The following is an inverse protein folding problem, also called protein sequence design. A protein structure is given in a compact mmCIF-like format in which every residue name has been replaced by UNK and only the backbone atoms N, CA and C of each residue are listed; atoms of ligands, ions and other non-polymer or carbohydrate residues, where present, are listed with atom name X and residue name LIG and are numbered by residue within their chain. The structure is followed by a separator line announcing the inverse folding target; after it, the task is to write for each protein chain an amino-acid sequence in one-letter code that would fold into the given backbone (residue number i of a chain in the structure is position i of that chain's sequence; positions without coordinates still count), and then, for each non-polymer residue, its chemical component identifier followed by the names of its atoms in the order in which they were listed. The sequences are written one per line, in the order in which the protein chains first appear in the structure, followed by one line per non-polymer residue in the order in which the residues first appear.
data_IF_183237130642
#
_entry.id   IF_183237130642
#
_cell.length_a   1.000
_cell.length_b   1.000
_cell.length_c   1.000
_cell.angle_alpha   90.00
_cell.angle_beta   90.00
_cell.angle_gamma   90.00
#
_symmetry.space_group_name_H-M   'P 1'
#
loop_
_entity.id
_entity.type
_entity.pdbx_description
1 polymer ?
#
# COMPACT_ATOMS: atom_id res chain seq x y z
N UNK A 1 48.47 52.71 -28.88
CA UNK A 1 48.55 51.36 -28.00
C UNK A 1 47.14 51.38 -27.55
N UNK A 2 46.65 50.40 -28.03
CA UNK A 2 45.41 49.49 -28.29
C UNK A 2 44.98 48.67 -26.31
N UNK A 3 44.05 49.38 -25.94
CA UNK A 3 44.02 48.23 -24.69
C UNK A 3 42.59 47.26 -25.41
N UNK A 4 42.72 46.34 -24.93
CA UNK A 4 41.36 45.09 -25.53
C UNK A 4 40.85 44.76 -24.11
N UNK A 5 39.31 45.15 -24.75
CA UNK A 5 38.65 44.40 -24.08
C UNK A 5 38.25 42.73 -23.74
N UNK A 6 38.80 42.17 -22.91
CA UNK A 6 38.47 40.54 -22.60
C UNK A 6 36.87 40.32 -22.30
N UNK A 7 36.19 39.87 -22.93
CA UNK A 7 34.65 39.21 -22.41
C UNK A 7 34.88 38.19 -22.48
N UNK A 8 34.94 37.44 -20.81
CA UNK A 8 34.98 36.20 -20.61
C UNK A 8 33.23 35.38 -21.18
N UNK A 9 34.06 34.65 -21.93
CA UNK A 9 33.14 33.58 -22.58
C UNK A 9 32.77 32.58 -21.66
N UNK A 10 31.59 32.17 -20.89
CA UNK A 10 30.84 31.22 -20.12
C UNK A 10 30.88 30.37 -20.99
N UNK A 11 31.33 29.04 -21.03
CA UNK A 11 31.16 27.18 -21.25
C UNK A 11 30.49 27.02 -21.34
N UNK A 12 29.08 26.73 -22.43
CA UNK A 12 28.07 25.62 -22.06
C UNK A 12 28.38 24.42 -21.11
N UNK A 13 27.52 24.03 -20.44
CA UNK A 13 27.78 23.10 -19.32
C UNK A 13 26.56 22.19 -20.15
N UNK A 14 27.12 20.86 -20.74
CA UNK A 14 26.65 20.14 -21.39
C UNK A 14 25.62 19.51 -20.21
N UNK A 15 24.33 19.29 -20.58
CA UNK A 15 23.16 18.48 -19.29
C UNK A 15 23.80 17.16 -19.27
N UNK A 16 24.50 16.50 -18.74
CA UNK A 16 24.72 15.09 -18.97
C UNK A 16 23.34 14.23 -18.00
N UNK A 17 23.12 13.47 -18.94
CA UNK A 17 22.06 12.14 -19.02
C UNK A 17 22.34 11.98 -17.12
N UNK A 18 21.42 11.12 -16.66
CA UNK A 18 21.06 10.53 -15.38
C UNK A 18 22.03 9.42 -15.28
N UNK A 19 23.22 9.61 -14.40
CA UNK A 19 23.76 8.39 -14.35
C UNK A 19 23.19 7.18 -13.65
N UNK A 20 22.69 6.17 -14.36
CA UNK A 20 22.09 5.45 -13.66
C UNK A 20 23.53 4.39 -12.80
N UNK A 21 23.88 4.85 -11.10
CA UNK A 21 24.49 4.68 -10.26
C UNK A 21 24.02 2.78 -10.54
N UNK A 22 24.52 2.06 -10.88
CA UNK A 22 24.66 0.62 -10.77
C UNK A 22 26.26 0.80 -10.01
N UNK A 23 25.71 0.36 -9.01
CA UNK A 23 26.46 0.36 -7.99
C UNK A 23 26.85 -1.69 -7.83
N UNK A 24 28.70 -1.35 -8.18
CA UNK A 24 29.11 -2.38 -8.20
C UNK A 24 29.04 -3.60 -7.04
N UNK A 25 28.10 -3.70 -6.54
CA UNK A 25 27.41 -4.76 -5.16
C UNK A 25 26.84 -5.64 -6.20
N UNK A 26 27.43 -6.78 -5.23
CA UNK A 26 26.73 -8.35 -5.23
C UNK A 26 25.15 -8.11 -5.38
N UNK A 27 24.83 -8.46 -6.68
CA UNK A 27 23.75 -9.26 -6.92
C UNK A 27 22.89 -10.25 -5.82
N UNK A 28 22.21 -10.06 -4.79
CA UNK A 28 21.65 -10.75 -3.98
C UNK A 28 20.33 -11.87 -4.71
N UNK A 29 19.78 -11.21 -5.58
CA UNK A 29 18.85 -12.14 -6.24
C UNK A 29 19.36 -13.06 -7.10
N UNK A 30 20.69 -13.33 -7.36
CA UNK A 30 21.51 -14.09 -8.35
C UNK A 30 22.41 -15.26 -7.39
N UNK A 31 22.41 -14.27 -5.92
CA UNK A 31 23.52 -15.12 -5.51
C UNK A 31 23.12 -16.74 -5.29
N UNK A 32 24.49 -17.54 -4.81
CA UNK A 32 23.91 -19.27 -4.68
C UNK A 32 23.24 -19.78 -3.13
N UNK A 33 23.34 -18.84 -2.58
CA UNK A 33 22.40 -18.75 -1.24
C UNK A 33 21.30 -18.47 -1.19
N UNK A 34 21.01 -17.09 -1.60
CA UNK A 34 19.54 -17.12 -1.92
C UNK A 34 18.92 -18.23 -2.94
N UNK A 35 19.34 -18.57 -3.85
CA UNK A 35 18.76 -19.61 -4.64
C UNK A 35 18.03 -20.52 -3.85
N UNK A 36 19.53 -21.14 -3.36
CA UNK A 36 18.96 -22.39 -2.47
C UNK A 36 17.86 -22.04 -1.27
N UNK A 37 18.38 -20.77 -0.78
CA UNK A 37 16.67 -20.30 0.40
C UNK A 37 15.86 -20.58 -0.29
N UNK A 38 15.42 -19.61 -1.30
CA UNK A 38 14.39 -19.64 -2.00
C UNK A 38 13.63 -21.06 -2.48
N UNK A 39 14.63 -21.97 -3.01
CA UNK A 39 13.97 -23.10 -3.38
C UNK A 39 13.70 -23.91 -2.39
N UNK A 40 14.35 -24.01 -1.05
CA UNK A 40 14.36 -24.71 -0.38
C UNK A 40 12.89 -24.45 0.70
N UNK A 41 12.41 -23.00 0.69
CA UNK A 41 11.21 -22.70 1.44
C UNK A 41 10.23 -23.22 0.73
N UNK A 42 10.44 -22.55 -0.75
CA UNK A 42 9.12 -23.09 -1.69
C UNK A 42 8.98 -24.87 -1.96
N UNK A 43 9.78 -25.41 -1.28
CA UNK A 43 9.65 -26.95 -0.90
C UNK A 43 9.48 -27.29 0.20
N UNK A 44 9.74 -26.62 1.07
CA UNK A 44 9.05 -26.89 2.44
C UNK A 44 7.09 -26.31 2.51
N UNK A 45 7.11 -25.28 2.33
CA UNK A 45 5.21 -24.57 1.50
C UNK A 45 4.36 -26.01 0.98
N UNK A 46 5.50 -27.27 0.35
CA UNK A 46 4.69 -27.92 -0.28
C UNK A 46 4.14 -28.97 1.24
N UNK A 47 4.60 -28.84 2.13
CA UNK A 47 4.34 -29.69 3.35
C UNK A 47 3.63 -29.32 4.23
N UNK A 48 3.39 -27.75 4.50
CA UNK A 48 2.83 -27.08 5.43
C UNK A 48 1.48 -26.67 5.29
N UNK A 49 0.65 -26.80 6.27
CA UNK A 49 -1.08 -26.70 6.44
C UNK A 49 -1.03 -25.33 6.53
N UNK A 50 -2.49 -25.09 6.49
CA UNK A 50 -2.93 -23.75 6.69
C UNK A 50 -1.97 -22.43 7.81
N UNK A 51 -2.22 -23.81 8.74
CA UNK A 51 -1.98 -22.90 10.23
C UNK A 51 0.16 -22.67 10.49
N UNK A 52 0.47 -23.43 9.22
CA UNK A 52 2.14 -23.26 8.86
C UNK A 52 2.87 -24.75 9.30
N UNK A 53 1.64 -25.66 10.32
CA UNK A 53 2.30 -26.68 10.92
C UNK A 53 2.50 -27.88 9.47
N UNK A 54 3.32 -29.07 10.11
CA UNK A 54 3.04 -29.91 8.50
C UNK A 54 3.38 -31.34 9.57
N UNK A 55 1.87 -31.62 9.63
CA UNK A 55 1.14 -32.52 10.65
C UNK A 55 1.29 -34.02 10.11
N UNK A 56 1.62 -34.20 9.09
CA UNK A 56 2.29 -35.67 8.83
C UNK A 56 3.98 -35.77 9.07
N UNK A 57 3.82 -36.79 10.10
CA UNK A 57 5.42 -36.61 10.74
C UNK A 57 6.22 -37.07 9.75
N UNK A 58 5.69 -38.31 9.08
CA UNK A 58 6.19 -39.00 7.50
C UNK A 58 7.13 -38.24 7.03
N UNK A 59 7.07 -36.28 6.89
CA UNK A 59 7.41 -35.57 5.98
C UNK A 59 8.55 -34.76 6.72
N UNK A 60 8.34 -35.18 7.98
CA UNK A 60 9.85 -34.35 8.83
C UNK A 60 10.77 -34.75 8.78
N UNK A 61 11.44 -35.62 7.75
CA UNK A 61 12.75 -35.77 7.16
C UNK A 61 12.80 -34.95 6.19
N UNK A 62 12.19 -35.07 5.24
CA UNK A 62 12.06 -33.88 4.14
C UNK A 62 12.02 -32.23 4.71
N UNK A 63 10.96 -31.99 5.63
CA UNK A 63 11.15 -30.71 6.26
C UNK A 63 12.50 -30.16 6.80
N UNK A 64 13.12 -31.21 7.62
CA UNK A 64 14.51 -31.26 8.27
C UNK A 64 15.40 -30.96 7.47
N UNK A 65 15.07 -31.33 5.79
CA UNK A 65 16.28 -30.98 5.03
C UNK A 65 16.14 -29.72 4.28
N UNK A 66 15.10 -29.58 4.37
CA UNK A 66 14.80 -27.86 4.00
C UNK A 66 14.70 -26.60 5.04
N UNK A 67 14.97 -26.82 6.11
CA UNK A 67 14.95 -26.13 7.13
C UNK A 67 16.92 -26.12 7.23
N UNK A 68 17.29 -27.26 7.19
CA UNK A 68 18.90 -27.07 7.01
C UNK A 68 19.89 -26.63 6.19
N UNK A 69 18.74 -26.58 4.97
CA UNK A 69 19.17 -25.82 3.55
C UNK A 69 18.68 -24.07 4.05
N UNK A 70 17.38 -23.59 4.36
CA UNK A 70 17.37 -22.56 4.80
C UNK A 70 17.78 -21.89 5.56
N UNK A 71 18.51 -22.88 7.03
CA UNK A 71 19.44 -21.69 7.89
C UNK A 71 20.89 -22.18 7.36
N UNK A 72 21.23 -22.89 7.02
CA UNK A 72 22.71 -22.61 6.04
C UNK A 72 22.59 -21.36 5.61
N UNK A 73 21.71 -21.06 4.38
CA UNK A 73 21.61 -20.20 3.33
C UNK A 73 21.54 -18.81 3.99
N UNK A 74 20.68 -18.57 5.26
CA UNK A 74 20.97 -17.26 6.23
C UNK A 74 22.33 -16.96 6.75
N UNK A 75 22.84 -17.80 6.82
CA UNK A 75 24.50 -17.77 7.43
C UNK A 75 24.99 -17.49 6.87
N UNK A 76 25.19 -18.16 5.90
CA UNK A 76 25.90 -17.66 3.92
C UNK A 76 26.02 -16.32 3.68
N UNK A 77 24.40 -15.96 3.47
CA UNK A 77 23.78 -14.49 3.27
C UNK A 77 23.68 -13.32 4.27
N UNK A 78 23.90 -13.52 5.57
CA UNK A 78 24.41 -12.52 7.05
C UNK A 78 25.31 -11.40 7.01
N UNK A 79 26.21 -12.29 6.78
CA UNK A 79 27.99 -11.30 6.32
C UNK A 79 27.02 -9.71 5.15
N UNK A 80 26.15 -10.13 4.43
CA UNK A 80 25.43 -9.00 3.55
C UNK A 80 24.62 -7.88 4.14
N UNK A 81 24.13 -8.60 5.44
CA UNK A 81 23.14 -7.82 7.08
C UNK A 81 23.72 -7.28 7.90
N UNK A 82 24.78 -7.06 7.99
CA UNK A 82 25.54 -6.85 9.36
C UNK A 82 24.68 -5.67 10.42
N UNK A 83 23.39 -5.30 9.57
CA UNK A 83 22.65 -4.36 10.60
C UNK A 83 21.36 -5.60 11.10
N UNK A 84 21.23 -6.63 10.87
CA UNK A 84 20.51 -7.35 10.72
C UNK A 84 21.24 -8.57 11.65
N UNK A 85 22.00 -8.48 11.73
CA UNK A 85 22.78 -9.63 12.47
C UNK A 85 22.63 -10.58 13.47
N UNK A 86 21.45 -9.82 14.57
CA UNK A 86 20.65 -10.14 15.87
C UNK A 86 19.78 -10.84 15.07
N UNK A 87 18.91 -10.50 14.45
CA UNK A 87 17.54 -11.14 14.00
C UNK A 87 18.11 -12.20 13.11
N UNK A 88 18.77 -12.44 11.95
CA UNK A 88 19.48 -13.56 11.24
C UNK A 88 19.68 -14.81 11.95
N UNK A 89 20.35 -14.12 13.32
CA UNK A 89 21.07 -15.50 14.30
C UNK A 89 19.70 -15.90 15.21
N UNK A 90 18.72 -15.00 15.71
CA UNK A 90 17.14 -15.46 16.40
C UNK A 90 16.67 -16.57 15.35
N UNK A 91 16.40 -15.58 13.91
CA UNK A 91 15.82 -16.54 12.81
C UNK A 91 16.63 -17.99 12.34
N UNK A 92 17.34 -18.57 12.74
CA UNK A 92 18.01 -19.63 12.57
C UNK A 92 17.50 -20.49 14.09
N UNK A 93 17.79 -19.68 14.79
CA UNK A 93 17.41 -20.31 16.15
C UNK A 93 16.04 -20.84 16.53
N UNK A 94 14.90 -19.67 15.99
CA UNK A 94 13.66 -20.06 15.57
C UNK A 94 13.55 -21.37 14.85
N UNK A 95 13.94 -21.48 13.95
CA UNK A 95 14.16 -22.85 12.78
C UNK A 95 14.41 -24.18 13.46
N UNK A 96 15.39 -23.76 13.76
CA UNK A 96 15.92 -24.73 14.53
C UNK A 96 15.22 -25.73 15.81
N UNK A 97 14.94 -24.40 16.27
CA UNK A 97 13.73 -24.96 17.60
C UNK A 97 12.13 -25.86 16.86
N UNK A 98 11.86 -25.12 15.59
CA UNK A 98 10.88 -25.41 15.21
C UNK A 98 10.80 -27.19 14.87
N UNK A 99 12.06 -27.32 14.21
CA UNK A 99 12.09 -28.40 13.56
C UNK A 99 12.41 -29.67 14.72
N UNK A 100 13.15 -29.05 15.69
CA UNK A 100 13.35 -30.02 16.49
C UNK A 100 12.28 -30.29 17.80
N UNK A 101 11.09 -29.35 17.33
CA UNK A 101 10.04 -29.61 18.58
C UNK A 101 9.20 -30.39 17.31
N UNK A 102 9.39 -30.96 16.54
CA UNK A 102 7.99 -31.85 15.39
C UNK A 102 7.32 -30.89 14.43
N UNK A 103 7.74 -29.71 14.18
CA UNK A 103 7.46 -28.71 12.63
C UNK A 103 5.83 -28.35 13.45
N UNK A 104 5.46 -28.35 14.93
CA UNK A 104 4.13 -27.89 15.44
C UNK A 104 3.69 -26.00 14.66
N UNK A 105 2.87 -25.79 14.90
CA UNK A 105 2.23 -24.38 14.77
C UNK A 105 3.36 -23.46 14.78
N UNK A 106 4.28 -22.42 13.77
CA UNK A 106 5.74 -22.28 13.80
C UNK A 106 5.14 -20.89 15.44
N UNK A 107 6.60 -20.61 15.86
CA UNK A 107 6.54 -19.66 16.54
C UNK A 107 7.64 -19.15 16.45
N UNK A 108 7.59 -17.88 15.83
CA UNK A 108 9.09 -16.99 15.33
C UNK A 108 9.09 -15.58 16.32
N UNK A 109 8.48 -15.51 17.32
CA UNK A 109 8.36 -14.41 17.89
C UNK A 109 9.50 -13.44 18.28
N UNK A 110 10.93 -14.37 18.56
CA UNK A 110 12.04 -14.16 18.95
C UNK A 110 13.00 -13.13 17.88
N UNK A 111 13.04 -13.78 16.55
CA UNK A 111 13.20 -13.23 15.51
C UNK A 111 12.09 -12.10 14.88
N UNK A 112 10.96 -12.13 14.99
CA UNK A 112 10.21 -11.06 14.51
C UNK A 112 10.72 -9.84 15.40
N UNK A 113 10.77 -9.97 16.76
CA UNK A 113 11.31 -8.52 18.18
C UNK A 113 12.63 -8.29 17.51
N UNK A 114 13.31 -9.58 16.98
CA UNK A 114 14.64 -8.56 17.19
C UNK A 114 14.83 -8.08 15.33
N UNK A 115 13.70 -8.32 14.51
CA UNK A 115 14.01 -8.05 12.87
C UNK A 115 13.37 -5.95 13.36
N UNK A 116 13.87 -5.23 13.18
CA UNK A 116 13.42 -3.53 13.57
C UNK A 116 14.11 -2.79 12.22
N UNK A 117 13.53 -3.31 11.17
CA UNK A 117 13.89 -1.97 9.90
C UNK A 117 13.80 -0.27 10.08
N UNK A 118 12.67 -0.21 10.93
CA UNK A 118 12.43 1.16 10.91
C UNK A 118 13.15 1.70 11.92
N UNK A 119 14.36 1.28 12.40
CA UNK A 119 15.36 1.87 12.67
C UNK A 119 16.45 2.05 11.85
N UNK A 120 16.50 1.63 10.57
CA UNK A 120 17.20 1.83 9.49
C UNK A 120 17.24 2.19 8.36
N UNK A 121 15.91 3.14 8.50
CA UNK A 121 15.34 3.79 6.89
C UNK A 121 16.45 4.75 6.30
N UNK A 122 17.35 3.59 5.65
CA UNK A 122 18.82 4.03 4.64
C UNK A 122 18.44 4.05 3.12
N UNK A 123 18.23 5.17 2.51
CA UNK A 123 17.99 4.65 1.00
C UNK A 123 18.74 3.33 0.48
N UNK A 124 18.43 2.64 -0.25
CA UNK A 124 19.16 1.29 -1.06
C UNK A 124 19.25 0.41 0.18
N UNK A 125 19.32 0.34 1.32
CA UNK A 125 19.67 -0.17 2.04
C UNK A 125 18.74 -1.65 2.44
N UNK A 126 19.71 -2.87 1.88
CA UNK A 126 18.60 -4.73 1.68
C UNK A 126 18.71 -5.22 3.00
N UNK A 127 17.34 -5.59 3.17
CA UNK A 127 17.36 -6.94 4.02
C UNK A 127 16.87 -7.98 3.83
N UNK A 128 16.75 -9.02 4.36
CA UNK A 128 16.73 -10.47 3.81
C UNK A 128 15.52 -10.91 5.05
N UNK A 129 14.43 -10.81 4.52
CA UNK A 129 13.46 -10.94 5.55
C UNK A 129 12.99 -12.89 5.28
N UNK A 130 12.62 -13.41 5.76
CA UNK A 130 12.35 -14.86 6.06
C UNK A 130 11.38 -15.05 7.32
N UNK A 131 9.80 -15.42 7.23
CA UNK A 131 9.05 -15.71 8.11
C UNK A 131 7.83 -16.97 7.73
N UNK A 132 7.22 -17.68 8.67
CA UNK A 132 6.06 -18.34 8.09
C UNK A 132 5.06 -17.02 8.56
N UNK A 133 4.45 -16.97 7.65
CA UNK A 133 3.63 -15.98 7.22
C UNK A 133 2.41 -15.80 6.62
N UNK A 134 1.06 -15.53 5.95
CA UNK A 134 0.24 -14.87 5.54
C UNK A 134 0.46 -13.48 4.80
N UNK A 135 0.44 -13.56 3.34
CA UNK A 135 0.17 -12.38 2.90
C UNK A 135 -0.82 -11.39 2.12
N UNK A 136 -0.78 -10.29 2.84
CA UNK A 136 -2.21 -9.96 2.71
C UNK A 136 -2.47 -9.75 0.86
N UNK A 137 -3.84 -9.80 0.55
CA UNK A 137 -4.20 -9.92 -0.83
C UNK A 137 -3.66 -10.93 -1.23
N UNK A 138 -3.07 -11.91 -0.98
CA UNK A 138 -2.50 -12.88 -1.57
C UNK A 138 -3.05 -14.26 -0.42
N UNK A 139 -2.03 -15.33 -0.23
CA UNK A 139 -2.20 -15.93 0.60
C UNK A 139 -2.55 -15.96 1.98
N UNK A 140 -4.01 -16.79 2.40
CA UNK A 140 -4.11 -17.06 3.82
C UNK A 140 -3.25 -17.65 4.80
N UNK A 141 -2.39 -18.46 3.81
CA UNK A 141 -2.11 -19.64 4.59
C UNK A 141 -0.49 -19.51 4.99
N UNK A 142 -0.01 -19.64 6.28
CA UNK A 142 1.32 -19.49 6.72
C UNK A 142 2.27 -20.22 6.61
N UNK A 143 2.52 -19.74 5.17
CA UNK A 143 3.63 -20.61 4.17
C UNK A 143 5.54 -19.56 5.34
N UNK A 144 6.18 -20.40 4.81
CA UNK A 144 7.42 -20.10 4.61
C UNK A 144 7.50 -19.29 4.04
N UNK A 145 7.63 -17.93 3.77
CA UNK A 145 8.09 -16.96 2.84
C UNK A 145 9.51 -16.20 3.12
N UNK A 146 9.89 -16.05 1.68
CA UNK A 146 11.33 -14.96 1.89
C UNK A 146 11.15 -14.32 0.81
N UNK A 147 11.56 -13.10 1.02
CA UNK A 147 11.42 -11.84 0.39
C UNK A 147 13.12 -10.97 0.47
N UNK A 148 13.73 -10.68 -0.39
CA UNK A 148 14.78 -10.00 -0.56
C UNK A 148 14.50 -8.17 -0.77
N UNK A 149 14.66 -7.04 -0.06
CA UNK A 149 14.17 -6.10 -0.04
C UNK A 149 14.91 -5.11 0.23
N UNK A 150 14.95 -3.44 -0.65
CA UNK A 150 15.82 -2.66 -0.95
C UNK A 150 14.62 -1.64 0.37
N UNK A 151 15.08 -0.76 1.06
CA UNK A 151 14.47 0.37 1.99
C UNK A 151 14.50 1.90 0.63
N UNK A 152 13.69 2.38 0.49
CA UNK A 152 13.29 3.79 -0.58
C UNK A 152 13.09 4.64 0.57
N UNK A 153 13.77 5.28 0.59
CA UNK A 153 13.93 6.89 1.66
C UNK A 153 15.13 7.58 1.05
N UNK A 154 14.85 8.64 0.08
CA UNK A 154 15.43 9.44 -0.48
C UNK A 154 15.04 10.84 0.35
N UNK A 155 16.35 11.47 0.08
CA UNK A 155 16.78 12.87 1.04
C UNK A 155 15.27 13.52 1.48
N UNK A 156 14.71 14.28 0.81
CA UNK A 156 13.14 14.85 0.98
C UNK A 156 12.35 13.51 1.59
N UNK A 157 12.38 12.74 1.91
CA UNK A 157 11.52 11.84 2.34
C UNK A 157 11.68 12.23 3.83
N UNK A 158 12.83 12.37 3.84
CA UNK A 158 14.08 12.87 5.71
C UNK A 158 13.80 13.78 6.03
N UNK A 159 13.31 14.86 5.06
CA UNK A 159 12.94 16.18 5.66
C UNK A 159 11.32 16.73 6.07
N UNK A 160 10.83 15.88 5.06
CA UNK A 160 9.18 15.91 5.44
C UNK A 160 8.81 15.03 6.69
N UNK A 161 9.89 14.34 6.95
CA UNK A 161 9.21 12.82 8.26
C UNK A 161 9.21 13.70 9.20
N UNK A 162 10.66 14.69 9.43
CA UNK A 162 10.40 16.04 10.95
C UNK A 162 9.00 16.39 10.86
N UNK A 163 7.86 16.56 9.98
CA UNK A 163 6.68 17.18 10.08
C UNK A 163 5.73 16.27 9.99
N UNK A 164 5.98 15.35 9.62
CA UNK A 164 4.96 13.90 9.26
C UNK A 164 5.85 12.70 9.74
N UNK A 165 5.41 13.04 11.36
CA UNK A 165 6.02 11.63 11.65
C UNK A 165 5.15 10.47 11.72
N UNK A 166 6.40 9.37 11.03
CA UNK A 166 6.00 8.09 11.23
C UNK A 166 6.90 7.29 10.96
N UNK A 167 7.09 7.12 12.52
CA UNK A 167 8.70 6.11 13.33
C UNK A 167 8.31 4.53 12.58
N UNK A 168 6.73 4.15 12.10
CA UNK A 168 6.75 2.60 12.54
C UNK A 168 7.15 2.30 10.53
N UNK A 169 6.50 3.42 10.00
CA UNK A 169 7.10 3.26 8.41
C UNK A 169 7.83 2.95 7.74
N UNK A 170 8.14 1.56 6.98
CA UNK A 170 9.17 1.19 5.68
C UNK A 170 8.95 1.36 4.73
N UNK A 171 8.57 1.92 4.04
CA UNK A 171 9.04 2.23 2.27
C UNK A 171 9.98 0.73 1.61
N UNK A 172 9.64 0.49 0.49
CA UNK A 172 10.87 -0.72 0.47
C UNK A 172 10.60 -1.31 -0.85
N UNK A 173 11.05 -1.72 -1.60
CA UNK A 173 10.84 -2.20 -2.95
C UNK A 173 11.29 -3.84 -3.16
N UNK A 174 11.10 -4.79 -4.07
CA UNK A 174 11.62 -6.36 -4.15
C UNK A 174 12.64 -5.94 -4.92
N UNK A 175 13.68 -6.90 -4.47
CA UNK A 175 14.99 -7.27 -5.23
C UNK A 175 14.41 -8.96 -6.02
N UNK A 176 14.06 -9.83 -4.81
CA UNK A 176 13.80 -11.00 -5.52
C UNK A 176 12.55 -11.73 -4.54
N UNK A 177 11.32 -12.30 -4.74
CA UNK A 177 10.73 -13.38 -3.65
C UNK A 177 10.25 -14.72 -3.81
N UNK A 178 9.55 -14.97 -2.15
CA UNK A 178 8.90 -16.31 -2.80
C UNK A 178 7.53 -16.44 -3.72
N UNK A 179 7.04 -17.48 -3.77
CA UNK A 179 5.74 -17.34 -4.44
C UNK A 179 4.67 -16.88 -4.03
N UNK A 180 4.68 -16.59 -2.54
CA UNK A 180 3.08 -15.95 -1.96
C UNK A 180 3.14 -14.45 -1.73
N UNK A 181 4.52 -13.96 -2.62
CA UNK A 181 4.29 -12.58 -3.28
C UNK A 181 4.68 -12.17 -4.39
N UNK A 182 3.86 -13.47 -5.52
CA UNK A 182 3.41 -13.07 -6.68
C UNK A 182 2.05 -13.50 -6.64
N UNK A 183 1.64 -12.01 -6.15
CA UNK A 183 0.16 -12.31 -5.86
C UNK A 183 -0.01 -10.32 -5.71
N UNK A 184 -1.32 -10.07 -5.37
CA UNK A 184 -1.39 -8.79 -5.22
C UNK A 184 -1.27 -8.23 -4.04
N UNK A 185 -0.55 -8.41 -3.04
CA UNK A 185 0.18 -8.21 -1.52
C UNK A 185 1.43 -7.48 -1.68
N UNK A 186 0.96 -6.10 -1.51
CA UNK A 186 1.42 -5.28 -1.31
C UNK A 186 2.47 -4.27 -0.17
N UNK A 187 2.10 -5.36 1.00
CA UNK A 187 2.45 -4.86 1.84
C UNK A 187 3.36 -6.08 2.52
N UNK A 188 4.50 -5.66 3.91
CA UNK A 188 4.72 -7.15 4.53
C UNK A 188 4.71 -6.31 6.27
N UNK A 189 4.10 -6.66 6.97
CA UNK A 189 3.79 -6.47 8.36
C UNK A 189 3.46 -7.72 9.17
N UNK A 190 4.13 -6.94 10.17
CA UNK A 190 4.83 -8.07 11.14
C UNK A 190 3.40 -9.02 11.83
N UNK A 191 2.30 -8.40 11.59
CA UNK A 191 0.41 -8.84 12.13
C UNK A 191 0.70 -10.32 11.27
N UNK A 192 1.27 -10.30 10.00
CA UNK A 192 1.22 -11.77 9.54
C UNK A 192 1.86 -12.49 9.80
N UNK A 193 3.01 -12.66 10.63
CA UNK A 193 4.09 -13.73 11.34
C UNK A 193 3.24 -14.88 11.99
N UNK A 194 3.94 -16.22 12.22
CA UNK A 194 3.37 -16.85 13.16
C UNK A 194 4.00 -16.82 14.25
N UNK A 195 3.53 -16.61 15.26
CA UNK A 195 4.19 -16.14 16.79
C UNK A 195 3.37 -16.52 18.12
N UNK A 196 3.78 -17.17 19.00
CA UNK A 196 2.72 -17.08 20.13
C UNK A 196 2.41 -16.42 20.73
N UNK A 197 2.68 -15.22 20.78
CA UNK A 197 1.65 -14.29 21.13
C UNK A 197 1.78 -12.63 20.43
N UNK A 198 0.96 -11.89 20.57
CA UNK A 198 1.28 -10.71 19.82
C UNK A 198 1.94 -9.39 20.69
N UNK A 199 2.73 -9.37 19.89
CA UNK A 199 3.77 -8.37 20.29
C UNK A 199 3.46 -6.67 20.04
N UNK A 200 4.12 -5.10 20.45
CA UNK A 200 3.48 -4.38 20.60
C UNK A 200 4.65 -3.70 18.88
N UNK A 201 3.80 -4.11 17.76
CA UNK A 201 4.57 -3.75 16.62
C UNK A 201 5.42 -2.46 16.32
N UNK A 202 6.45 -2.54 15.67
CA UNK A 202 7.39 -1.52 15.80
C UNK A 202 7.67 -1.27 14.15
N UNK A 203 6.71 -1.93 13.01
CA UNK A 203 7.59 -1.50 11.67
C UNK A 203 6.39 -2.02 10.81
N UNK A 204 5.87 -1.46 9.66
CA UNK A 204 5.31 -1.62 8.81
C UNK A 204 5.50 -1.29 7.21
N UNK A 205 6.08 -2.46 6.08
CA UNK A 205 6.61 -1.87 5.04
C UNK A 205 5.38 -1.92 3.91
N UNK A 206 5.59 -1.40 3.17
CA UNK A 206 4.98 -1.10 2.24
C UNK A 206 5.90 -1.26 0.66
N UNK A 207 5.32 -1.44 -0.41
CA UNK A 207 6.31 -2.27 -1.31
C UNK A 207 5.71 -0.93 -2.72
N UNK A 208 6.44 -0.32 -2.48
CA UNK A 208 6.38 1.40 -2.94
C UNK A 208 6.69 0.94 -4.65
N UNK A 209 7.67 0.27 -4.83
CA UNK A 209 7.56 -0.23 -6.74
C UNK A 209 6.29 -0.80 -7.16
N UNK A 210 5.79 -1.76 -6.42
CA UNK A 210 5.34 -2.77 -7.11
C UNK A 210 3.23 -1.84 -6.88
N UNK A 211 3.26 -0.96 -5.77
CA UNK A 211 2.25 0.62 -6.49
C UNK A 211 3.11 1.49 -7.23
N UNK A 212 4.11 2.02 -7.62
CA UNK A 212 4.47 2.09 -9.00
C UNK A 212 4.27 1.74 -9.97
N UNK A 213 4.29 0.47 -9.98
CA UNK A 213 4.35 -0.08 -11.48
C UNK A 213 3.09 -0.89 -12.07
N UNK A 214 1.91 -0.54 -11.15
CA UNK A 214 0.56 -1.07 -11.39
C UNK A 214 -0.04 0.14 -11.48
N UNK A 215 0.01 1.56 -10.95
CA UNK A 215 -0.04 2.74 -10.80
C UNK A 215 0.14 3.24 -12.88
N UNK A 216 1.68 2.87 -13.07
CA UNK A 216 2.19 3.19 -14.25
C UNK A 216 1.16 2.04 -15.35
N UNK A 217 0.66 0.97 -15.09
CA UNK A 217 0.33 0.30 -16.28
C UNK A 217 -1.18 0.58 -16.12
N UNK A 218 -2.00 0.75 -14.81
CA UNK A 218 -3.50 0.95 -15.17
C UNK A 218 -3.75 2.10 -15.49
N UNK A 219 -3.20 3.13 -14.74
CA UNK A 219 -3.16 4.42 -15.18
C UNK A 219 -3.10 4.73 -17.08
N UNK A 220 -1.77 4.32 -17.83
CA UNK A 220 -1.50 4.04 -18.70
C UNK A 220 -2.84 3.75 -20.13
N UNK A 221 -3.56 2.55 -19.76
CA UNK A 221 -4.58 1.67 -20.17
C UNK A 221 -5.60 2.48 -20.24
N UNK A 222 -6.23 3.05 -18.86
CA UNK A 222 -7.39 4.17 -18.51
C UNK A 222 -7.20 4.98 -18.91
N UNK A 223 -6.11 5.93 -19.26
CA UNK A 223 -6.10 7.09 -19.68
C UNK A 223 -6.43 6.73 -21.48
N UNK A 224 -5.81 5.82 -21.98
CA UNK A 224 -6.15 5.36 -23.64
C UNK A 224 -7.72 4.88 -23.48
N UNK A 225 -8.24 4.17 -22.63
CA UNK A 225 -9.80 3.99 -22.67
C UNK A 225 -10.51 4.96 -22.96
N UNK A 226 -10.45 5.85 -21.60
CA UNK A 226 -11.32 7.60 -21.27
C UNK A 226 -11.10 8.50 -22.46
N UNK A 227 -9.90 8.31 -22.96
CA UNK A 227 -9.24 9.52 -24.05
C UNK A 227 -8.49 10.44 -23.00
N UNK A 228 -8.44 10.42 -22.11
CA UNK A 228 -7.75 11.28 -20.84
C UNK A 228 -6.87 12.42 -21.46
N UNK A 229 -6.26 12.93 -21.76
CA UNK A 229 -4.86 13.91 -21.68
C UNK A 229 -4.68 14.06 -20.22
N UNK A 230 -3.23 13.54 -20.22
CA UNK A 230 -2.47 13.82 -19.04
C UNK A 230 -2.05 15.09 -18.76
N UNK A 231 -2.21 15.51 -17.17
CA UNK A 231 -1.40 16.72 -17.22
C UNK A 231 -0.24 16.38 -17.87
N UNK A 232 0.85 17.85 -18.04
CA UNK A 232 2.49 17.70 -18.68
C UNK A 232 2.81 17.24 -17.16
N UNK A 233 2.65 17.98 -16.19
CA UNK A 233 3.34 17.17 -14.80
C UNK A 233 2.85 15.72 -14.31
N UNK A 234 2.11 15.26 -14.89
CA UNK A 234 1.14 14.44 -14.32
C UNK A 234 2.17 12.71 -15.62
N UNK A 235 2.36 13.12 -16.45
CA UNK A 235 2.56 12.73 -17.81
C UNK A 235 3.83 11.57 -17.08
N UNK A 236 5.25 12.12 -16.72
CA UNK A 236 6.50 10.95 -16.63
C UNK A 236 6.24 10.23 -15.31
N UNK A 237 4.86 10.59 -14.61
CA UNK A 237 4.81 9.38 -14.19
C UNK A 237 4.55 8.24 -14.32
N UNK A 238 3.81 8.04 -16.01
CA UNK A 238 3.56 6.45 -16.60
C UNK A 238 5.13 6.42 -16.77
N UNK A 239 6.47 6.75 -16.88
CA UNK A 239 7.39 6.62 -17.51
C UNK A 239 8.71 6.49 -16.80
N UNK A 240 8.24 7.01 -15.56
CA UNK A 240 9.64 6.96 -14.74
C UNK A 240 9.37 6.29 -13.20
N UNK A 241 9.86 5.04 -13.35
CA UNK A 241 9.23 3.97 -12.07
C UNK A 241 9.91 4.63 -10.82
N UNK A 242 10.93 5.67 -11.19
CA UNK A 242 11.88 5.59 -9.70
C UNK A 242 11.01 6.53 -9.42
N UNK A 243 10.67 8.07 -10.25
CA UNK A 243 9.83 9.13 -9.71
C UNK A 243 8.57 8.71 -9.07
N UNK A 244 8.08 7.66 -9.89
CA UNK A 244 6.93 7.03 -9.13
C UNK A 244 6.41 6.31 -7.39
N UNK A 245 7.52 5.91 -7.47
CA UNK A 245 8.01 4.98 -6.02
C UNK A 245 8.13 6.06 -5.07
N UNK A 246 8.79 7.15 -5.16
CA UNK A 246 9.17 8.48 -4.54
C UNK A 246 7.88 8.94 -4.16
N UNK A 247 7.03 9.47 -5.36
CA UNK A 247 5.78 9.61 -5.29
C UNK A 247 4.84 8.63 -4.38
N UNK A 248 4.87 7.50 -4.52
CA UNK A 248 4.06 6.66 -3.57
C UNK A 248 4.71 6.93 -2.13
N UNK A 249 5.78 6.80 -1.89
CA UNK A 249 6.53 6.81 -0.50
C UNK A 249 6.19 7.85 0.04
N UNK A 250 6.44 9.43 -0.31
CA UNK A 250 5.03 10.67 0.40
C UNK A 250 3.99 10.32 0.37
N UNK A 251 3.39 10.01 -0.29
CA UNK A 251 1.41 9.36 0.21
C UNK A 251 1.87 8.66 1.35
N UNK A 252 2.38 7.12 1.12
CA UNK A 252 2.32 6.58 2.13
C UNK A 252 2.86 7.14 3.49
N UNK A 253 3.97 7.96 3.60
CA UNK A 253 4.27 8.89 4.77
C UNK A 253 3.11 9.31 5.26
N UNK A 254 2.67 10.32 4.74
CA UNK A 254 1.19 11.29 4.95
C UNK A 254 0.04 10.20 5.37
N UNK A 255 -0.36 9.33 4.95
CA UNK A 255 -1.29 8.75 5.04
C UNK A 255 -1.38 7.47 5.97
N UNK A 256 -0.13 7.06 6.39
CA UNK A 256 -0.15 5.97 7.42
C UNK A 256 -0.27 6.54 8.63
N UNK A 257 0.19 7.91 8.70
CA UNK A 257 0.37 8.57 9.97
C UNK A 257 -1.40 8.69 10.04
N UNK A 258 -1.88 9.11 9.02
CA UNK A 258 -3.42 9.60 9.31
C UNK A 258 -4.23 8.66 10.28
N UNK A 259 -3.88 7.48 10.20
CA UNK A 259 -4.96 6.46 11.03
C UNK A 259 -4.34 6.76 12.14
N UNK A 260 -3.38 6.97 12.72
CA UNK A 260 -3.17 7.46 14.14
C UNK A 260 -3.33 8.69 14.49
N UNK A 261 -3.79 9.59 13.88
CA UNK A 261 -4.11 10.93 13.96
C UNK A 261 -5.19 11.59 13.55
N UNK A 262 -5.91 12.82 13.85
CA UNK A 262 -6.89 13.22 14.01
C UNK A 262 -8.08 13.45 14.93
N UNK A 263 -9.45 13.75 14.96
CA UNK A 263 -10.52 13.15 15.92
C UNK A 263 -10.97 11.94 15.25
N UNK A 264 -10.88 10.92 16.76
CA UNK A 264 -11.59 9.87 16.75
C UNK A 264 -11.28 8.73 15.97
N UNK A 265 -9.73 8.88 15.44
CA UNK A 265 -8.83 8.27 14.55
C UNK A 265 -9.48 6.67 15.11
N UNK A 266 -9.88 6.30 13.98
CA UNK A 266 -10.60 5.16 13.75
C UNK A 266 -9.78 4.20 15.30
N UNK A 267 -10.36 4.20 16.46
CA UNK A 267 -10.12 3.35 17.62
C UNK A 267 -9.14 2.25 17.62
N UNK A 268 -8.22 2.07 18.57
CA UNK A 268 -7.44 1.12 18.61
C UNK A 268 -7.93 -0.02 19.15
N UNK A 269 -9.47 0.20 19.86
CA UNK A 269 -10.26 -0.40 20.39
C UNK A 269 -11.23 -1.49 19.25
N UNK A 270 -11.34 -0.75 18.31
CA UNK A 270 -11.87 -0.64 17.27
C UNK A 270 -11.87 -1.60 16.03
N UNK A 271 -10.34 -1.77 15.74
CA UNK A 271 -9.62 -2.29 14.54
C UNK A 271 -10.15 -4.17 14.89
N UNK A 272 -10.48 -4.39 15.71
CA UNK A 272 -11.21 -5.46 15.98
C UNK A 272 -12.82 -6.05 15.88
N UNK A 273 -13.31 -4.61 15.77
CA UNK A 273 -15.03 -5.10 15.75
C UNK A 273 -15.21 -4.61 14.30
N UNK A 274 -16.38 -5.79 14.38
CA UNK A 274 -17.50 -5.86 12.91
C UNK A 274 -18.26 -4.48 13.04
N UNK A 275 -17.88 -3.73 12.23
CA UNK A 275 -18.70 -2.24 10.87
C UNK A 275 -18.95 -2.86 10.12
N UNK A 276 -20.06 -1.90 8.98
CA UNK A 276 -20.65 -1.85 7.94
C UNK A 276 -19.29 -1.72 6.85
N UNK A 277 -18.87 -2.08 5.97
CA UNK A 277 -17.70 -2.19 5.10
C UNK A 277 -17.86 -0.70 5.25
N UNK A 278 -18.86 0.34 4.47
CA UNK A 278 -18.57 1.76 4.56
C UNK A 278 -17.42 2.67 5.34
N UNK A 279 -17.88 2.41 6.17
CA UNK A 279 -16.71 3.31 7.69
C UNK A 279 -14.79 2.69 7.12
N UNK A 280 -15.23 1.83 6.92
CA UNK A 280 -13.67 1.25 6.58
C UNK A 280 -13.15 2.18 5.26
N UNK A 281 -14.24 1.98 4.37
CA UNK A 281 -13.95 3.03 2.66
C UNK A 281 -13.57 4.56 3.00
N UNK A 282 -14.63 4.96 4.40
CA UNK A 282 -14.57 6.36 4.52
C UNK A 282 -13.18 6.60 5.55
N UNK A 283 -13.02 5.97 6.17
CA UNK A 283 -11.45 5.76 7.19
C UNK A 283 -10.01 5.84 5.51
N UNK A 284 -10.13 4.74 5.10
CA UNK A 284 -8.84 5.04 3.93
C UNK A 284 -9.12 6.23 3.09
N UNK A 285 -10.19 6.52 2.44
CA UNK A 285 -10.27 7.81 2.01
C UNK A 285 -9.85 8.94 2.86
N UNK A 286 -10.65 8.98 3.66
CA UNK A 286 -10.39 10.33 5.09
C UNK A 286 -8.59 10.47 5.55
N UNK A 287 -7.90 9.05 5.00
CA UNK A 287 -6.04 9.38 4.93
C UNK A 287 -5.85 9.35 3.53
N UNK A 288 -6.29 9.08 2.52
CA UNK A 288 -5.94 9.58 1.35
C UNK A 288 -6.36 11.34 1.06
N UNK A 289 -7.46 11.42 1.05
CA UNK A 289 -8.20 12.95 1.24
C UNK A 289 -6.96 14.04 2.23
N UNK A 290 -6.19 13.11 3.40
CA UNK A 290 -5.38 14.03 4.13
C UNK A 290 -4.07 13.92 3.51
N UNK A 291 -3.44 13.12 2.92
CA UNK A 291 -2.60 13.25 2.03
C UNK A 291 -2.38 14.28 0.88
N UNK A 292 -3.70 14.00 0.24
CA UNK A 292 -3.76 14.76 -0.89
C UNK A 292 -3.54 16.47 -0.46
N UNK A 293 -4.76 16.87 0.67
CA UNK A 293 -4.71 18.17 1.19
C UNK A 293 -3.08 18.45 1.40
N UNK A 294 -2.63 17.81 2.35
CA UNK A 294 -1.13 18.10 3.09
C UNK A 294 -0.13 18.24 1.81
N UNK A 295 -0.28 17.36 0.45
CA UNK A 295 0.09 17.56 -0.47
C UNK A 295 -0.20 19.33 -1.37
N UNK A 296 -1.19 19.42 -1.33
CA UNK A 296 -1.35 20.76 -1.60
C UNK A 296 -1.25 22.24 -0.89
N UNK A 297 -0.60 21.88 0.60
CA UNK A 297 -0.21 22.51 1.30
C UNK A 297 1.40 22.92 1.20
N UNK A 298 2.09 21.46 1.01
CA UNK A 298 3.66 21.44 0.56
C UNK A 298 4.19 22.29 -0.93
N UNK A 299 3.33 21.76 -1.55
CA UNK A 299 3.22 22.17 -2.86
C UNK A 299 3.50 23.91 -3.10
N UNK A 300 2.29 24.52 -1.79
CA UNK A 300 2.30 26.25 -2.25
C UNK A 300 3.46 26.80 -0.78
N UNK A 301 4.23 25.97 -0.19
CA UNK A 301 5.14 26.27 0.84
C UNK A 301 6.38 26.24 0.44
N UNK A 302 6.71 28.33 0.55
CA UNK A 302 7.66 28.45 0.18
C UNK A 302 9.15 28.08 1.18
N UNK A 303 8.87 26.86 2.18
CA UNK A 303 9.83 26.39 2.77
C UNK A 303 9.96 25.01 2.75
N UNK A 304 9.31 24.20 2.19
CA UNK A 304 9.55 23.01 1.26
C UNK A 304 10.29 23.14 0.26
N UNK A 305 11.49 21.93 0.39
CA UNK A 305 12.20 21.90 -1.05
C UNK A 305 11.84 21.94 -2.54
N UNK A 306 12.67 22.54 -3.05
CA UNK A 306 11.74 22.18 -4.95
C UNK A 306 11.52 20.76 -5.04
N UNK A 307 12.03 19.54 -4.65
CA UNK A 307 11.85 18.31 -4.46
C UNK A 307 11.06 17.87 -3.68
N UNK A 308 10.41 18.60 -2.78
CA UNK A 308 9.19 17.81 -1.87
C UNK A 308 7.74 18.49 -2.72
N UNK A 309 8.09 19.64 -3.31
CA UNK A 309 6.93 20.40 -4.00
C UNK A 309 6.81 19.47 -4.80
N UNK A 310 7.48 19.22 -5.70
CA UNK A 310 7.37 18.31 -7.32
C UNK A 310 6.65 17.06 -6.73
N UNK A 311 7.17 16.52 -5.48
CA UNK A 311 6.53 15.20 -5.42
C UNK A 311 4.94 15.10 -4.98
N UNK A 312 4.78 16.73 -3.97
CA UNK A 312 3.68 16.74 -3.66
C UNK A 312 2.38 17.17 -4.86
N UNK A 313 3.12 17.96 -5.86
CA UNK A 313 2.25 17.91 -6.99
C UNK A 313 1.71 16.47 -7.94
N UNK A 314 2.68 15.85 -7.88
CA UNK A 314 2.26 14.41 -8.14
C UNK A 314 1.51 13.70 -7.28
N UNK A 315 1.95 13.58 -6.06
CA UNK A 315 1.07 12.90 -4.98
C UNK A 315 -0.65 12.84 -5.31
N UNK A 316 -0.99 14.19 -5.45
CA UNK A 316 -1.96 14.99 -6.00
C UNK A 316 -2.74 13.92 -7.06
N UNK A 317 -1.83 14.04 -8.34
CA UNK A 317 -2.24 13.25 -9.42
C UNK A 317 -2.72 11.55 -9.05
N UNK A 318 -1.72 11.24 -7.96
CA UNK A 318 -1.78 9.75 -7.98
C UNK A 318 -2.70 9.38 -7.29
N UNK A 319 -3.19 10.03 -6.28
CA UNK A 319 -4.26 9.42 -5.12
C UNK A 319 -5.72 9.83 -5.69
N UNK A 320 -5.50 10.26 -7.03
CA UNK A 320 -7.03 10.69 -7.94
C UNK A 320 -6.78 9.61 -9.12
N UNK A 321 -6.10 9.38 -9.91
CA UNK A 321 -6.17 8.45 -10.72
C UNK A 321 -5.90 7.07 -10.12
N UNK A 322 -5.38 6.71 -9.25
CA UNK A 322 -5.37 5.26 -8.71
C UNK A 322 -6.72 5.09 -8.33
N UNK A 323 -7.13 5.87 -7.40
CA UNK A 323 -8.83 6.05 -6.85
C UNK A 323 -9.87 5.27 -7.93
N UNK A 324 -9.64 5.94 -8.71
CA UNK A 324 -10.94 6.16 -9.86
C UNK A 324 -10.28 4.83 -10.67
N UNK A 325 -9.69 4.75 -11.14
CA UNK A 325 -9.08 3.92 -12.05
C UNK A 325 -8.59 2.59 -11.66
N UNK A 326 -7.86 2.13 -10.48
CA UNK A 326 -7.45 0.99 -10.10
C UNK A 326 -8.94 0.79 -8.91
N UNK A 327 -8.50 1.14 -7.74
CA UNK A 327 -9.25 0.77 -6.34
C UNK A 327 -10.89 0.74 -6.85
N UNK A 328 -11.65 2.04 -7.56
CA UNK A 328 -12.69 1.62 -7.80
C UNK A 328 -13.34 0.57 -8.04
N UNK A 329 -12.41 -0.74 -9.17
CA UNK A 329 -12.90 -1.47 -10.18
C UNK A 329 -12.06 -3.01 -9.53
N UNK A 330 -11.01 -2.97 -8.61
CA UNK A 330 -10.51 -3.77 -8.45
C UNK A 330 -11.26 -4.57 -7.33
N UNK A 331 -11.11 -5.77 -7.16
CA UNK A 331 -11.46 -6.69 -7.01
C UNK A 331 -12.94 -7.30 -6.97
N UNK A 332 -13.29 -8.02 -6.09
CA UNK A 332 -14.92 -8.35 -6.36
C UNK A 332 -15.65 -7.31 -5.52
N UNK A 333 -17.32 -7.21 -5.76
CA UNK A 333 -18.29 -6.42 -5.07
C UNK A 333 -18.51 -6.93 -3.86
N UNK A 334 -17.86 -7.59 -3.37
CA UNK A 334 -18.04 -8.65 -1.59
C UNK A 334 -17.44 -7.32 -0.69
N UNK A 335 -18.37 -6.22 -0.45
CA UNK A 335 -18.35 -5.64 0.52
C UNK A 335 -16.86 -5.06 0.81
N UNK A 336 -16.17 -4.19 -0.41
CA UNK A 336 -14.78 -3.97 -1.14
C UNK A 336 -15.11 -2.91 -0.65
N UNK A 337 -14.45 -2.55 0.39
CA UNK A 337 -14.49 -0.60 1.15
C UNK A 337 -13.34 -0.02 -0.15
N UNK A 338 -12.49 -0.51 -0.64
CA UNK A 338 -11.93 0.90 -1.16
C UNK A 338 -12.55 1.02 -2.48
N UNK A 339 -12.82 -0.10 -3.07
CA UNK A 339 -13.70 0.23 -4.29
C UNK A 339 -14.80 1.39 -4.26
N UNK A 340 -15.53 1.18 -3.12
CA UNK A 340 -16.33 1.72 -2.48
C UNK A 340 -16.27 3.86 -2.52
N UNK A 341 -14.68 3.77 -1.66
CA UNK A 341 -13.79 5.27 -1.60
C UNK A 341 -13.49 6.07 -3.36
N UNK A 342 -13.14 4.90 -3.98
CA UNK A 342 -12.74 5.32 -5.73
C UNK A 342 -14.24 6.14 -6.10
N UNK A 343 -15.40 5.28 -6.23
CA UNK A 343 -16.50 5.92 -6.70
C UNK A 343 -16.94 6.94 -6.21
N UNK A 344 -16.97 6.83 -4.67
CA UNK A 344 -17.94 8.40 -3.72
C UNK A 344 -16.53 9.51 -4.22
N UNK A 345 -15.10 9.37 -4.50
CA UNK A 345 -14.51 10.16 -4.76
C UNK A 345 -14.38 10.71 -6.52
N UNK A 346 -14.41 10.05 -7.27
CA UNK A 346 -15.40 10.06 -9.11
C UNK A 346 -16.51 11.15 -8.91
N UNK A 347 -17.84 10.14 -8.17
CA UNK A 347 -19.06 10.75 -8.30
C UNK A 347 -19.06 12.55 -7.54
N UNK A 348 -18.45 12.77 -6.54
CA UNK A 348 -18.05 13.96 -5.86
C UNK A 348 -18.03 14.99 -6.38
N UNK A 349 -16.57 14.60 -7.20
CA UNK A 349 -15.63 15.76 -8.39
C UNK A 349 -16.63 15.80 -9.63
N UNK A 350 -17.58 14.51 -9.98
CA UNK A 350 -18.51 15.09 -10.89
C UNK A 350 -19.73 15.90 -10.34
N UNK A 351 -20.26 15.69 -9.69
CA UNK A 351 -21.07 16.76 -9.16
C UNK A 351 -20.77 18.15 -9.10
N UNK A 352 -19.79 18.11 -8.67
CA UNK A 352 -19.25 19.60 -8.47
C UNK A 352 -18.88 20.05 -9.29
N UNK A 353 -18.70 19.51 -10.58
CA UNK A 353 -18.42 19.87 -12.06
C UNK A 353 -16.79 20.45 -12.40
N UNK A 354 -16.06 19.57 -11.77
CA UNK A 354 -14.42 19.53 -12.10
C UNK A 354 -14.09 17.94 -12.77
N UNK A 355 -14.74 16.99 -13.20
CA UNK A 355 -14.82 16.23 -13.94
C UNK A 355 -16.12 15.73 -14.47
N UNK A 356 -15.64 15.32 -15.57
CA UNK A 356 -16.60 15.40 -16.87
C UNK A 356 -16.31 14.21 -17.41
N UNK A 357 -18.00 13.49 -17.90
CA UNK A 357 -17.45 12.32 -19.10
C UNK A 357 -18.58 12.71 -19.96
N UNK A 358 -17.84 13.36 -21.15
CA UNK A 358 -18.80 13.86 -21.93
C UNK A 358 -18.46 13.78 -23.35
N UNK A 359 -19.17 13.07 -24.54
CA UNK A 359 -18.39 12.56 -25.62
C UNK A 359 -17.61 11.23 -25.93
N UNK A 360 -17.63 10.66 -24.66
CA UNK A 360 -16.77 9.10 -24.69
C UNK A 360 -15.72 9.76 -24.07
N UNK A 361 -15.25 10.52 -23.54
CA UNK A 361 -13.68 11.15 -23.04
C UNK A 361 -13.94 11.42 -21.71
N UNK A 362 -13.46 11.50 -20.74
CA UNK A 362 -12.90 12.23 -19.55
C UNK A 362 -11.85 13.02 -19.36
N UNK A 363 -12.41 14.27 -18.41
CA UNK A 363 -11.51 15.37 -18.58
C UNK A 363 -11.85 15.96 -17.31
N UNK A 364 -10.58 17.09 -17.02
CA UNK A 364 -11.21 17.55 -15.37
C UNK A 364 -10.63 19.55 -15.39
N UNK A 365 -11.29 19.75 -14.40
CA UNK A 365 -10.84 20.84 -14.06
C UNK A 365 -9.92 21.43 -13.30
N UNK A 366 -8.20 20.94 -13.81
CA UNK A 366 -7.49 20.80 -12.92
C UNK A 366 -6.90 22.21 -11.73
N UNK A 367 -7.63 22.72 -12.15
CA UNK A 367 -7.30 24.50 -11.38
C UNK A 367 -8.11 24.04 -9.96
N UNK A 368 -9.54 23.62 -10.15
CA UNK A 368 -10.78 23.64 -9.37
C UNK A 368 -10.62 22.62 -8.86
N UNK A 369 -9.74 21.29 -8.79
CA UNK A 369 -10.09 19.92 -8.78
C UNK A 369 -9.99 19.94 -6.88
N UNK A 370 -8.22 20.94 -6.97
CA UNK A 370 -7.98 20.55 -5.43
C UNK A 370 -8.97 20.98 -4.06
N UNK A 371 -9.32 22.14 -4.43
CA UNK A 371 -10.57 22.92 -3.60
C UNK A 371 -12.15 21.97 -3.16
N UNK A 372 -11.88 21.37 -4.26
CA UNK A 372 -13.13 20.20 -4.22
C UNK A 372 -12.77 18.98 -3.89
N UNK A 373 -11.76 18.43 -4.10
CA UNK A 373 -11.34 17.20 -3.55
C UNK A 373 -10.95 17.75 -2.09
N UNK A 374 -10.49 18.46 -1.20
CA UNK A 374 -10.61 19.03 -0.40
C UNK A 374 -11.66 19.23 0.65
N UNK A 375 -12.64 19.66 0.14
CA UNK A 375 -14.28 19.88 0.55
C UNK A 375 -15.09 18.67 0.72
N UNK A 376 -14.46 17.32 0.33
CA UNK A 376 -14.96 16.16 0.06
C UNK A 376 -14.25 15.27 2.03
N UNK A 377 -12.83 15.94 1.97
CA UNK A 377 -12.04 15.09 3.06
C UNK A 377 -12.16 16.24 4.47
N UNK A 378 -13.04 17.57 4.04
CA UNK A 378 -13.78 18.17 4.75
C UNK A 378 -14.78 17.38 5.71
N UNK A 379 -15.94 17.94 4.87
CA UNK A 379 -16.94 16.63 5.19
C UNK A 379 -16.73 15.26 6.06
N UNK A 380 -15.84 14.26 5.70
CA UNK A 380 -15.62 13.19 6.83
C UNK A 380 -14.58 13.49 7.83
N UNK A 381 -14.21 14.42 8.25
CA UNK A 381 -13.41 15.32 8.75
C UNK A 381 -14.74 15.15 10.03
N UNK A 382 -15.11 16.50 9.41
CA UNK A 382 -16.82 16.51 10.10
C UNK A 382 -17.47 15.59 10.77
N UNK A 383 -17.85 14.58 10.18
CA UNK A 383 -18.31 13.43 9.91
C UNK A 383 -17.20 12.73 11.49
N UNK A 384 -16.56 12.31 11.45
CA UNK A 384 -15.53 12.06 12.22
C UNK A 384 -15.18 12.92 13.87
N UNK A 385 -15.32 14.15 13.46
CA UNK A 385 -15.50 14.99 14.83
C UNK A 385 -17.00 14.96 15.41
N UNK A 386 -17.71 14.80 14.65
CA UNK A 386 -18.61 14.60 15.56
C UNK A 386 -18.92 13.22 16.19
N UNK A 387 -18.47 12.25 16.22
CA UNK A 387 -18.60 11.12 16.35
C UNK A 387 -18.14 11.07 18.24
N UNK A 388 -16.96 12.10 18.36
CA UNK A 388 -17.16 12.11 19.84
C UNK A 388 -17.90 12.27 20.61
N UNK A 389 -19.11 12.50 20.38
CA UNK A 389 -20.61 12.68 21.40
C UNK A 389 -21.83 12.28 20.89
N UNK A 390 -21.51 11.54 19.62
CA UNK A 390 -22.14 10.77 18.74
C UNK A 390 -22.48 9.15 19.28
N UNK A 391 -23.61 8.46 19.53
CA UNK A 391 -23.43 7.04 20.07
C UNK A 391 -23.59 6.03 18.70
N UNK A 392 -22.16 5.37 18.40
CA UNK A 392 -22.33 4.46 17.76
C UNK A 392 -23.02 4.27 16.54
N UNK A 393 -24.01 3.57 16.65
CA UNK A 393 -25.40 2.76 16.04
C UNK A 393 -25.70 4.25 15.05
N UNK A 394 -25.64 5.39 15.89
CA UNK A 394 -25.92 6.68 15.12
C UNK A 394 -25.06 7.37 14.36
N UNK A 395 -23.84 7.00 14.71
CA UNK A 395 -22.82 7.44 13.55
C UNK A 395 -23.00 6.65 11.93
N UNK A 396 -23.23 5.62 12.65
CA UNK A 396 -23.46 4.46 11.53
C UNK A 396 -24.45 5.11 10.40
N UNK A 397 -25.43 5.49 10.94
CA UNK A 397 -26.86 5.76 9.87
C UNK A 397 -26.45 7.33 9.17
N UNK A 398 -25.31 8.07 9.98
CA UNK A 398 -25.04 9.30 9.88
C UNK A 398 -24.32 9.11 8.37
N UNK A 399 -23.26 8.30 8.73
CA UNK A 399 -22.11 7.79 7.70
C UNK A 399 -22.92 7.37 6.71
N UNK A 400 -23.85 6.25 6.24
CA UNK A 400 -24.56 6.29 5.20
C UNK A 400 -25.09 7.14 4.71
N UNK A 401 -26.10 8.25 5.67
CA UNK A 401 -26.22 9.27 5.03
C UNK A 401 -25.64 10.06 3.97
N UNK A 402 -24.26 9.98 4.53
CA UNK A 402 -23.45 10.89 4.18
C UNK A 402 -23.15 10.12 2.19
N UNK A 403 -22.92 9.44 2.42
CA UNK A 403 -22.24 8.61 1.23
C UNK A 403 -23.67 8.55 0.50
N UNK A 404 -24.45 8.24 0.80
CA UNK A 404 -25.95 8.35 0.13
C UNK A 404 -26.91 9.37 -0.86
N UNK A 405 -26.17 10.46 0.05
CA UNK A 405 -25.78 11.79 -0.76
C UNK A 405 -25.19 12.05 -1.74
N UNK A 406 -24.24 11.51 -1.96
CA UNK A 406 -23.62 11.27 -3.31
C UNK A 406 -23.43 10.03 -4.65
N UNK A 407 -23.57 9.02 -3.59
CA UNK A 407 -24.17 7.24 -4.29
C UNK A 407 -25.01 6.88 -4.23
N UNK A 408 -25.53 6.28 -5.10
CA UNK A 408 -27.26 5.82 -5.34
C UNK A 408 -26.99 4.50 -4.81
N UNK A 409 -27.38 4.12 -3.42
CA UNK A 409 -27.43 2.91 -2.96
C UNK A 409 -28.08 1.77 -3.83
N UNK A 410 -27.99 0.39 -3.60
CA UNK A 410 -28.46 -0.30 -4.13
C UNK A 410 -29.97 -0.51 -3.87
N UNK A 411 -30.85 -0.70 -5.12
CA UNK A 411 -32.06 -0.95 -4.96
C UNK A 411 -32.76 -1.98 -4.01
N UNK A 412 -32.39 -2.85 -3.80
CA UNK A 412 -32.67 -3.77 -2.71
C UNK A 412 -32.20 -3.89 -0.95
N UNK A 413 -31.31 -2.47 -0.99
CA UNK A 413 -31.13 -2.18 0.24
C UNK A 413 -31.64 -1.72 0.94
N UNK A 414 -31.61 -2.41 2.70
CA UNK A 414 -32.51 -2.68 3.94
C UNK A 414 -32.39 -1.19 4.26
N UNK A 415 -30.84 -0.92 4.10
CA UNK A 415 -30.36 0.53 4.85
C UNK A 415 -31.12 1.73 4.26
N UNK A 416 -31.24 1.84 2.64
CA UNK A 416 -31.71 2.76 2.22
C UNK A 416 -33.58 2.90 2.28
N UNK A 417 -34.02 2.05 2.41
CA UNK A 417 -35.13 1.62 2.76
C UNK A 417 -35.76 2.23 4.59
N UNK A 418 -34.81 2.59 5.42
CA UNK A 418 -34.72 2.16 6.59
C UNK A 418 -35.14 0.96 7.05
N UNK A 419 -34.16 1.24 8.40
CA UNK A 419 -33.78 -0.63 9.31
C UNK A 419 -34.74 -0.41 10.00
N UNK A 420 -35.05 -2.04 10.02
CA UNK A 420 -36.65 -2.44 11.19
C UNK A 420 -36.43 -1.69 12.69
N UNK A 421 -37.42 -1.73 13.06
CA UNK A 421 -37.43 -1.37 14.28
C UNK A 421 -36.47 -2.28 15.36
N UNK A 422 -36.65 -3.53 15.19
CA UNK A 422 -35.84 -4.79 16.10
C UNK A 422 -34.44 -4.78 15.65
N UNK A 423 -33.89 -4.00 14.25
CA UNK A 423 -32.12 -3.88 14.01
C UNK A 423 -31.96 -2.21 14.77
N UNK A 424 -32.47 -1.46 14.74
CA UNK A 424 -32.60 0.02 15.43
C UNK A 424 -32.41 0.02 16.89
N UNK A 425 -33.29 -0.62 17.48
CA UNK A 425 -33.85 -0.95 18.82
C UNK A 425 -32.11 -2.50 19.48
N UNK A 426 -31.99 -2.85 18.54
CA UNK A 426 -31.35 -3.98 18.67
C UNK A 426 -29.80 -4.02 19.02
N UNK A 427 -28.37 -5.60 19.14
CA UNK A 427 -27.17 -4.92 18.61
C UNK A 427 -26.76 -4.72 18.09
N UNK A 428 -25.30 -4.11 17.62
CA UNK A 428 -24.61 -3.18 16.73
C UNK A 428 -24.34 -4.83 15.26
N UNK A 429 -24.48 -5.46 16.23
CA UNK A 429 -24.63 -7.28 15.04
C UNK A 429 -25.99 -6.64 13.82
N UNK A 430 -26.82 -6.29 14.37
CA UNK A 430 -28.00 -6.51 13.50
C UNK A 430 -28.05 -5.68 12.27
N UNK A 431 -27.19 -4.16 12.71
CA UNK A 431 -26.84 -3.25 11.32
C UNK A 431 -25.54 -3.97 10.38
N UNK A 432 -24.55 -4.87 10.86
CA UNK A 432 -23.77 -5.19 10.19
C UNK A 432 -24.26 -5.94 9.24
N UNK A 433 -25.03 -7.34 9.45
CA UNK A 433 -25.82 -8.22 8.95
C UNK A 433 -26.79 -7.86 7.99
N UNK A 434 -27.52 -6.66 8.15
CA UNK A 434 -28.45 -6.00 7.54
C UNK A 434 -27.91 -5.10 5.73
N UNK A 435 -25.98 -5.14 5.95
CA UNK A 435 -25.46 -4.21 5.31
C UNK A 435 -25.55 -5.50 3.85
N UNK A 436 -25.41 -5.16 2.59
CA UNK A 436 -25.29 -6.26 1.34
C UNK A 436 -23.99 -5.81 0.79
N UNK A 437 -23.63 -7.10 0.53
CA UNK A 437 -22.16 -7.26 -0.18
C UNK A 437 -22.08 -5.88 -0.85
N UNK A 438 -22.89 -5.82 -1.59
CA UNK A 438 -22.70 -4.15 -2.95
C UNK A 438 -23.49 -3.29 -2.58
N UNK A 439 -23.26 -2.72 -1.61
CA UNK A 439 -24.68 -1.53 -0.73
C UNK A 439 -24.97 -0.38 -1.91
N UNK A 440 -23.34 -0.24 -2.37
CA UNK A 440 -23.63 0.36 -3.21
C UNK A 440 -22.87 0.11 -5.01
N UNK A 441 -23.86 0.11 -5.50
CA UNK A 441 -23.19 -0.73 -6.98
C UNK A 441 -22.47 0.33 -7.86
N UNK A 442 -21.40 -0.34 -8.78
CA UNK A 442 -20.89 0.40 -9.32
C UNK A 442 -21.49 1.36 -10.40
N UNK A 443 -21.40 2.67 -10.52
CA UNK A 443 -22.11 3.87 -11.37
C UNK A 443 -21.97 2.90 -13.19
N UNK A 444 -22.67 3.20 -13.82
CA UNK A 444 -22.26 2.84 -15.44
C UNK A 444 -21.45 3.42 -16.29
N UNK A 445 -20.69 4.48 -15.75
CA UNK A 445 -19.03 4.74 -15.77
C UNK A 445 -18.08 3.58 -15.35
N UNK A 446 -18.45 3.27 -14.44
CA UNK A 446 -17.59 1.44 -13.81
C UNK A 446 -17.64 0.95 -13.91
N UNK A 447 -19.01 0.33 -14.41
CA UNK A 447 -19.65 -1.05 -14.93
C UNK A 447 -18.61 -1.01 -16.29
N UNK A 448 -18.24 -0.27 -17.49
CA UNK A 448 -17.97 -0.37 -18.57
C UNK A 448 -16.66 -0.08 -18.27
N UNK A 449 -16.21 0.64 -17.52
CA UNK A 449 -14.67 0.61 -17.47
C UNK A 449 -13.84 -0.55 -16.54
N UNK A 450 -14.47 -1.05 -16.16
CA UNK A 450 -14.44 -2.48 -15.20
C UNK A 450 -14.34 -3.47 -16.34
N UNK A 451 -15.22 -3.83 -17.09
CA UNK A 451 -15.16 -4.80 -18.13
C UNK A 451 -14.04 -4.34 -18.96
N UNK A 452 -13.28 -3.20 -19.39
CA UNK A 452 -12.53 -2.84 -20.24
C UNK A 452 -10.86 -3.07 -19.57
N UNK A 453 -10.98 -2.84 -18.20
CA UNK A 453 -9.62 -3.25 -17.50
C UNK A 453 -9.61 -3.86 -16.78
N UNK A 454 -10.29 -4.95 -16.37
CA UNK A 454 -10.26 -6.18 -15.82
C UNK A 454 -8.85 -6.65 -15.94
N UNK A 455 -8.56 -7.18 -17.74
CA UNK A 455 -7.34 -7.88 -17.83
C UNK A 455 -6.36 -6.93 -17.16
N UNK A 456 -5.81 -5.84 -17.57
CA UNK A 456 -4.77 -4.92 -17.30
C UNK A 456 -4.85 -4.71 -15.87
N UNK A 457 -5.82 -5.19 -14.84
CA UNK A 457 -5.33 -5.33 -13.46
C UNK A 457 -4.96 -6.35 -12.93
N UNK A 458 -5.77 -7.52 -13.94
CA UNK A 458 -5.49 -9.01 -13.37
C UNK A 458 -4.65 -8.89 -13.85
N UNK A 459 -3.67 -8.38 -14.69
CA UNK A 459 -2.00 -8.44 -15.11
C UNK A 459 -1.12 -8.28 -14.41
N UNK A 460 -1.78 -7.73 -13.46
CA UNK A 460 -0.42 -6.87 -12.53
C UNK A 460 -0.47 -7.36 -10.96
N UNK A 461 -0.88 -8.49 -10.88
CA UNK A 461 -0.55 -9.61 -9.96
C UNK A 461 0.76 -9.98 -10.14
N UNK A 462 1.55 -9.98 -8.83
CA UNK A 462 3.18 -10.19 -8.89
C UNK A 462 4.15 -9.55 -9.32
N UNK A 463 3.76 -8.06 -10.34
CA UNK A 463 4.49 -7.21 -10.61
C UNK A 463 5.21 -6.27 -9.49
N UNK A 464 6.60 -6.44 -10.43
CA UNK A 464 7.43 -5.10 -9.38
C UNK A 464 8.16 -4.15 -10.03
N UNK A 465 9.08 -3.41 -9.99
CA UNK A 465 9.41 -2.02 -10.34
C UNK A 465 10.53 -2.31 -11.22
N UNK A 466 10.53 -3.48 -11.35
CA UNK A 466 11.40 -3.93 -13.01
C UNK A 466 10.26 -4.62 -14.09
N UNK A 467 9.36 -4.49 -14.39
CA UNK A 467 8.38 -5.07 -15.25
C UNK A 467 8.58 -4.29 -16.46
N UNK A 468 8.63 -4.39 -17.72
CA UNK A 468 8.60 -3.77 -18.70
C UNK A 468 7.36 -3.31 -19.04
N UNK A 469 6.90 -2.20 -19.28
CA UNK A 469 5.62 -1.54 -19.75
C UNK A 469 4.60 -2.74 -20.39
#
# INVERSE_FOLDING_TARGET
MSISVEKTHVANALVGEPEVLEDGGIDLAQHPAWLSLKAAATQLQSLQAQNGSITDAERHPDADVSVSRITAAIADLAPHFPHDAAYLAALITDFDRWAAEGFGEPDFYDSLMAFQPQQHRVNGLRHLVVFPMYTQNGSANRLVEAVLIEVIWPEFIGELEAGYTNKLFVPIRFLDFTPGYDTNSAVLFPETVAMREIPTFTWGAIFADREAARFRRVVRAAAEITRLELPKDAAPLLDDQHLTEETFVMWDLIHDRTHMRGDLPFDPFMIKQRMPFFLYSLEELRCDLTAFRESVTIERSELASPEARRHAKLVQYAVIFDRIFRFAITGNRVRNYDGLGGQLLFAWMHQHGVLHWTDTRLTFDWEAVPDVVIALGAQIDELYWASIDRPKKAHWLAAYEMISKTLTPNPASTWARGLPLEVLAGAPKGYTDQVLDDEFPLSMFFEALEKKMRIVIESTAGITGSAVD
#
